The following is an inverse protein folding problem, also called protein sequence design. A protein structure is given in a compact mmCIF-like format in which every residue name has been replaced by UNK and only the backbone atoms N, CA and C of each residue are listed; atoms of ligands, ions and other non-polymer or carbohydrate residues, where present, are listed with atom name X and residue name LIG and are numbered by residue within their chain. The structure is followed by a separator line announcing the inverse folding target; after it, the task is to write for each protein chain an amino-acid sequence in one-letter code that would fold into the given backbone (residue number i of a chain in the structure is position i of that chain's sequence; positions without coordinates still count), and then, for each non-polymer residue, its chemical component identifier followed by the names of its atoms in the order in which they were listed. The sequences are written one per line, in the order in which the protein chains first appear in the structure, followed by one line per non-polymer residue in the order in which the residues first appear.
data_IF_171438330496
#
_entry.id   IF_171438330496
#
_cell.length_a   1.000
_cell.length_b   1.000
_cell.length_c   1.000
_cell.angle_alpha   90.00
_cell.angle_beta   90.00
_cell.angle_gamma   90.00
#
_symmetry.space_group_name_H-M   'P 1'
#
loop_
_entity.id
_entity.type
_entity.pdbx_description
1 polymer ?
#
# COMPACT_ATOMS: atom_id res chain seq x y z
N UNK A 1 -27.94 -5.67 -22.91
CA UNK A 1 -26.92 -4.55 -23.17
C UNK A 1 -26.50 -4.04 -21.63
N UNK A 2 -27.17 -4.12 -20.84
CA UNK A 2 -27.45 -3.88 -19.36
C UNK A 2 -26.53 -5.30 -18.43
N UNK A 3 -26.62 -6.42 -19.21
CA UNK A 3 -27.17 -7.49 -18.61
C UNK A 3 -25.19 -8.33 -18.14
N UNK A 4 -24.26 -7.34 -19.27
CA UNK A 4 -22.75 -7.67 -18.89
C UNK A 4 -22.55 -7.03 -17.45
N UNK A 5 -23.04 -5.94 -16.83
CA UNK A 5 -22.66 -5.30 -15.67
C UNK A 5 -22.73 -5.61 -14.48
N UNK A 6 -21.66 -5.94 -13.44
CA UNK A 6 -22.48 -6.96 -12.12
C UNK A 6 -22.98 -6.28 -11.45
N UNK A 7 -23.89 -6.64 -10.85
CA UNK A 7 -24.92 -5.91 -9.45
C UNK A 7 -24.07 -5.29 -8.18
N UNK A 8 -23.91 -4.94 -7.81
CA UNK A 8 -23.01 -4.10 -6.74
C UNK A 8 -22.80 -4.56 -5.45
N UNK A 9 -24.55 -4.91 -5.02
CA UNK A 9 -24.11 -6.09 -4.28
C UNK A 9 -23.77 -7.06 -3.98
N UNK A 10 -24.13 -7.86 -4.91
CA UNK A 10 -23.36 -9.06 -5.42
C UNK A 10 -21.44 -9.11 -4.98
N UNK A 11 -21.60 -7.60 -6.33
CA UNK A 11 -19.71 -7.64 -5.70
C UNK A 11 -19.45 -7.06 -4.34
N UNK A 12 -19.56 -6.79 -3.39
CA UNK A 12 -19.81 -6.23 -2.34
C UNK A 12 -19.59 -7.89 -1.74
N UNK A 13 -20.80 -8.78 -1.93
CA UNK A 13 -20.85 -9.51 -1.09
C UNK A 13 -19.78 -10.97 -1.31
N UNK A 14 -19.21 -10.69 -2.37
CA UNK A 14 -17.61 -11.80 -2.89
C UNK A 14 -16.49 -11.08 -2.49
N UNK A 15 -16.61 -9.47 -2.52
CA UNK A 15 -15.50 -9.22 -1.61
C UNK A 15 -14.93 -9.41 -0.28
N UNK A 16 -16.43 -9.29 0.17
CA UNK A 16 -16.45 -9.32 1.34
C UNK A 16 -16.31 -11.24 2.04
N UNK A 17 -16.84 -11.93 1.13
CA UNK A 17 -16.31 -13.27 1.77
C UNK A 17 -14.61 -13.70 1.42
N UNK A 18 -14.00 -13.41 0.19
CA UNK A 18 -12.43 -13.41 -0.14
C UNK A 18 -12.08 -12.82 1.08
N UNK A 19 -12.03 -10.93 1.22
CA UNK A 19 -11.60 -10.36 2.51
C UNK A 19 -11.75 -11.05 3.69
N UNK A 20 -12.66 -11.81 3.99
CA UNK A 20 -12.96 -12.68 5.73
C UNK A 20 -12.15 -13.59 5.53
N UNK A 21 -12.18 -14.36 4.58
CA UNK A 21 -11.31 -16.01 4.49
C UNK A 21 -9.53 -15.31 3.83
N UNK A 22 -9.71 -14.37 3.67
CA UNK A 22 -8.06 -14.17 3.33
C UNK A 22 -7.64 -13.30 5.42
N UNK A 23 -8.38 -12.59 5.80
CA UNK A 23 -7.84 -12.01 7.26
C UNK A 23 -7.88 -13.07 8.08
N UNK A 24 -8.53 -14.52 7.78
CA UNK A 24 -8.72 -15.63 9.31
C UNK A 24 -7.24 -16.42 8.62
N UNK A 25 -6.29 -16.12 7.48
CA UNK A 25 -5.16 -16.63 6.91
C UNK A 25 -3.79 -15.74 7.52
N UNK A 26 -4.50 -14.35 7.49
CA UNK A 26 -3.24 -13.06 8.16
C UNK A 26 -2.81 -13.03 9.43
N UNK A 27 -2.78 -14.15 9.81
CA UNK A 27 -1.87 -14.34 10.91
C UNK A 27 -0.52 -15.15 11.32
N UNK A 28 0.65 -14.79 12.39
CA UNK A 28 2.14 -15.17 12.10
C UNK A 28 1.64 -16.91 12.41
N UNK A 29 1.32 -17.11 13.00
CA UNK A 29 0.52 -18.92 13.35
C UNK A 29 0.29 -19.70 12.68
N UNK A 30 -0.50 -19.04 10.94
CA UNK A 30 -0.46 -19.71 10.09
C UNK A 30 0.08 -20.57 9.25
N UNK A 31 0.10 -21.83 8.52
CA UNK A 31 1.01 -21.70 7.80
C UNK A 31 1.83 -21.31 6.68
N UNK A 32 2.78 -21.01 6.39
CA UNK A 32 3.45 -19.94 5.07
C UNK A 32 2.44 -20.79 3.78
N UNK A 33 2.48 -22.18 3.66
CA UNK A 33 1.95 -22.55 2.14
C UNK A 33 0.76 -22.14 2.07
N UNK A 34 -0.11 -22.03 3.26
CA UNK A 34 -1.64 -22.25 3.04
C UNK A 34 -2.02 -20.27 3.06
N UNK A 35 -1.05 -19.51 3.61
CA UNK A 35 -0.74 -18.08 3.21
C UNK A 35 -0.59 -17.43 1.97
N UNK A 36 0.59 -18.54 1.21
CA UNK A 36 0.86 -18.31 -0.22
C UNK A 36 -0.27 -18.79 -1.03
N UNK A 37 -1.42 -19.56 -1.02
CA UNK A 37 -2.21 -20.39 -1.60
C UNK A 37 -3.40 -19.04 -1.11
N UNK A 38 -3.46 -18.31 -0.48
CA UNK A 38 -4.49 -17.57 -0.23
C UNK A 38 -3.91 -15.76 -1.04
N UNK A 39 -2.69 -15.57 -1.32
CA UNK A 39 -2.60 -14.61 -2.18
C UNK A 39 -2.55 -15.09 -3.65
N UNK A 40 -1.93 -16.43 -3.81
CA UNK A 40 -2.84 -16.63 -5.65
C UNK A 40 -4.62 -16.79 -5.35
N UNK A 41 -5.17 -16.82 -4.48
CA UNK A 41 -6.66 -16.72 -4.54
C UNK A 41 -6.74 -15.37 -4.58
N UNK A 42 -6.23 -14.16 -4.14
CA UNK A 42 -6.50 -12.86 -3.89
C UNK A 42 -5.94 -12.25 -4.95
N UNK A 43 -4.97 -12.98 -5.50
CA UNK A 43 -4.59 -11.92 -7.11
C UNK A 43 -5.46 -12.47 -7.96
N UNK A 44 -5.97 -13.95 -8.30
CA UNK A 44 -6.79 -14.01 -9.41
C UNK A 44 -8.20 -13.03 -9.25
N UNK A 45 -8.48 -12.54 -8.07
CA UNK A 45 -10.22 -12.21 -7.83
C UNK A 45 -9.24 -10.92 -7.61
N UNK A 46 -8.27 -10.01 -7.71
CA UNK A 46 -7.99 -8.51 -8.18
C UNK A 46 -7.54 -8.41 -9.54
N UNK A 47 -7.40 -9.76 -10.34
CA UNK A 47 -7.05 -9.40 -11.45
C UNK A 47 -8.83 -9.22 -12.08
N UNK A 48 -9.67 -10.05 -11.69
CA UNK A 48 -10.90 -10.13 -12.35
C UNK A 48 -11.50 -8.46 -12.06
N UNK A 49 -11.15 -7.86 -10.78
CA UNK A 49 -11.83 -6.55 -10.34
C UNK A 49 -10.82 -5.75 -11.56
N UNK A 50 -9.78 -6.13 -11.87
CA UNK A 50 -9.00 -5.11 -12.75
C UNK A 50 -9.68 -4.98 -13.98
N UNK A 51 -10.27 -6.26 -14.54
CA UNK A 51 -11.09 -6.02 -15.93
C UNK A 51 -12.38 -5.70 -15.65
N UNK A 52 -12.86 -5.54 -14.55
CA UNK A 52 -14.50 -4.97 -14.22
C UNK A 52 -13.89 -4.17 -14.27
N UNK A 53 -13.58 -3.10 -13.50
CA UNK A 53 -12.95 -1.65 -13.71
C UNK A 53 -12.79 -0.92 -14.97
N UNK A 54 -11.75 -1.48 -16.03
CA UNK A 54 -11.85 -1.04 -17.16
C UNK A 54 -13.10 -1.26 -17.54
N UNK A 55 -14.14 -2.27 -17.53
CA UNK A 55 -15.47 -2.14 -18.07
C UNK A 55 -16.01 -0.69 -17.95
N UNK A 56 -16.19 -0.66 -16.85
CA UNK A 56 -16.78 0.67 -15.48
C UNK A 56 -16.50 1.72 -16.49
N UNK A 57 -15.39 1.82 -16.46
CA UNK A 57 -14.15 3.28 -17.37
C UNK A 57 -14.85 3.51 -18.60
N UNK A 58 -14.75 2.43 -19.36
CA UNK A 58 -15.65 2.42 -21.03
C UNK A 58 -16.97 2.51 -21.18
N UNK A 59 -17.65 2.00 -20.17
CA UNK A 59 -19.50 3.14 -19.61
C UNK A 59 -19.52 3.45 -19.39
N UNK A 60 -18.16 4.65 -18.76
CA UNK A 60 -18.29 5.86 -18.38
C UNK A 60 -19.17 6.06 -16.53
N UNK A 61 -18.85 4.69 -16.12
CA UNK A 61 -19.74 4.65 -14.91
C UNK A 61 -18.32 4.95 -13.50
N UNK A 62 -18.31 5.94 -13.49
CA UNK A 62 -17.12 6.57 -12.20
C UNK A 62 -17.47 6.02 -10.91
N UNK A 63 -18.89 5.94 -10.47
CA UNK A 63 -19.05 5.37 -9.27
C UNK A 63 -18.19 4.02 -8.95
N UNK A 64 -18.72 3.52 -9.57
CA UNK A 64 -18.37 1.80 -9.86
C UNK A 64 -17.04 1.78 -10.44
N UNK A 65 -16.46 2.14 -10.86
CA UNK A 65 -14.84 2.38 -11.51
C UNK A 65 -14.45 2.72 -9.85
N UNK A 66 -14.46 3.73 -8.88
CA UNK A 66 -14.19 4.16 -7.96
C UNK A 66 -13.94 3.17 -6.64
N UNK A 67 -15.03 2.22 -6.79
CA UNK A 67 -15.58 1.06 -5.55
C UNK A 67 -14.90 0.34 -5.93
N UNK A 68 -14.85 -0.28 -7.45
CA UNK A 68 -13.87 -1.16 -7.83
C UNK A 68 -12.65 -1.39 -7.47
N UNK A 69 -11.91 -0.04 -7.88
CA UNK A 69 -10.29 0.40 -7.14
C UNK A 69 -10.43 -0.05 -5.91
N UNK A 70 -11.69 0.47 -4.45
CA UNK A 70 -11.22 0.54 -3.04
C UNK A 70 -11.90 -1.04 -3.07
N UNK A 71 -12.03 -1.53 -3.79
CA UNK A 71 -12.19 -2.86 -2.86
C UNK A 71 -11.00 -4.25 -3.61
N UNK A 72 -10.67 -3.34 -4.46
CA UNK A 72 -8.84 -4.13 -5.30
C UNK A 72 -7.82 -3.89 -4.38
N UNK A 73 -7.75 -2.43 -4.26
CA UNK A 73 -6.95 -1.75 -2.80
C UNK A 73 -7.33 -2.39 -1.77
N UNK A 74 -8.25 -2.74 -1.36
CA UNK A 74 -8.27 -3.63 -0.34
C UNK A 74 -7.44 -4.87 -0.02
N UNK A 75 -8.21 -6.10 -1.12
CA UNK A 75 -7.42 -6.82 -1.08
C UNK A 75 -5.90 -6.79 -1.04
N UNK A 76 -5.45 -6.11 -2.16
CA UNK A 76 -4.01 -5.87 -1.99
C UNK A 76 -3.31 -5.48 -1.27
N UNK A 77 -4.15 -4.95 0.06
CA UNK A 77 -3.72 -4.09 1.29
C UNK A 77 -3.43 -5.69 2.21
N UNK A 78 -4.68 -6.37 1.81
CA UNK A 78 -4.33 -8.08 2.73
C UNK A 78 -3.59 -8.98 2.15
N UNK A 79 -3.42 -8.16 0.90
CA UNK A 79 -2.04 -9.66 0.30
C UNK A 79 -1.06 -9.05 1.03
N UNK A 80 -0.36 -8.01 0.98
CA UNK A 80 0.32 -6.95 1.55
C UNK A 80 0.94 -7.87 2.84
N UNK A 81 0.10 -7.88 4.08
CA UNK A 81 -0.18 -8.55 5.28
C UNK A 81 0.61 -9.51 5.27
N UNK A 82 -0.28 -10.60 4.31
CA UNK A 82 0.43 -11.74 4.21
C UNK A 82 1.56 -12.20 3.73
N UNK A 83 1.94 -10.96 2.89
CA UNK A 83 3.48 -11.17 2.57
C UNK A 83 4.20 -10.91 3.46
N UNK A 84 3.95 -9.42 4.21
CA UNK A 84 4.86 -9.12 5.51
C UNK A 84 4.87 -10.89 6.61
N UNK A 85 4.03 -11.13 6.82
CA UNK A 85 4.02 -12.48 7.90
C UNK A 85 4.77 -13.96 7.34
N UNK A 86 5.00 -13.64 6.09
CA UNK A 86 5.30 -14.76 5.43
C UNK A 86 7.07 -14.21 5.62
N UNK A 87 7.18 -13.54 4.84
CA UNK A 87 9.09 -12.49 5.44
C UNK A 87 9.24 -12.80 6.40
N UNK A 88 8.00 -12.59 8.16
CA UNK A 88 8.87 -12.08 8.61
C UNK A 88 9.21 -14.06 9.25
N UNK A 89 8.35 -15.04 8.67
CA UNK A 89 8.73 -16.49 9.33
C UNK A 89 10.17 -16.95 7.99
N UNK A 90 10.37 -16.01 7.02
CA UNK A 90 11.24 -16.99 6.20
C UNK A 90 12.73 -15.57 6.36
N UNK A 91 12.66 -14.80 7.85
CA UNK A 91 13.70 -14.23 8.45
C UNK A 91 14.00 -12.98 7.06
N UNK A 92 13.26 -12.71 6.08
CA UNK A 92 13.34 -11.18 5.14
C UNK A 92 12.86 -10.26 5.62
N UNK A 93 13.24 -10.14 7.04
CA UNK A 93 12.80 -8.80 7.66
C UNK A 93 12.89 -7.06 7.02
N UNK A 94 13.38 -6.78 5.73
CA UNK A 94 13.58 -5.72 5.50
C UNK A 94 12.23 -5.85 4.39
N UNK A 95 12.00 -7.04 3.13
CA UNK A 95 10.53 -7.43 2.64
C UNK A 95 9.64 -7.37 3.34
N UNK A 96 9.86 -7.58 4.95
CA UNK A 96 8.63 -7.75 6.09
C UNK A 96 7.69 -6.39 6.11
N UNK A 97 8.99 -5.43 6.69
CA UNK A 97 8.53 -3.88 6.82
C UNK A 97 8.19 -3.57 5.65
N UNK A 98 8.99 -3.52 4.07
CA UNK A 98 8.33 -2.68 2.91
C UNK A 98 6.99 -3.42 2.62
N UNK A 99 6.50 -4.42 2.81
CA UNK A 99 5.51 -5.09 2.62
C UNK A 99 4.37 -4.58 3.78
N UNK A 100 4.26 -4.57 5.30
CA UNK A 100 3.86 -3.71 5.79
C UNK A 100 3.62 -2.07 5.66
N UNK A 101 4.87 -1.00 5.16
CA UNK A 101 4.53 0.20 5.40
C UNK A 101 3.58 0.06 3.56
N UNK A 102 3.97 -0.93 2.37
CA UNK A 102 2.84 -0.67 1.19
C UNK A 102 1.64 -1.38 1.93
N UNK A 103 0.78 -2.06 2.37
CA UNK A 103 0.04 -2.35 3.17
C UNK A 103 -0.91 -0.64 3.54
N UNK A 104 0.15 -0.52 4.50
CA UNK A 104 -0.76 0.84 4.89
C UNK A 104 -1.01 2.09 4.26
N UNK A 105 -0.24 2.23 2.90
CA UNK A 105 -0.22 3.32 2.36
C UNK A 105 -1.39 3.36 0.70
N UNK A 106 -1.66 1.58 1.04
CA UNK A 106 -2.45 1.23 -0.24
C UNK A 106 -4.07 1.21 0.82
N UNK A 107 -3.67 1.08 1.96
CA UNK A 107 -5.48 0.58 2.98
C UNK A 107 -5.69 3.05 3.09
N UNK A 108 -4.85 3.55 3.11
CA UNK A 108 -4.99 4.80 3.48
C UNK A 108 -5.65 5.77 2.16
N UNK A 109 -5.44 5.31 0.97
CA UNK A 109 -6.26 5.62 -0.08
C UNK A 109 -7.39 4.68 0.02
N UNK A 110 -7.69 3.86 0.42
CA UNK A 110 -9.10 3.37 0.52
C UNK A 110 -9.77 4.09 1.13
N UNK A 111 -9.04 4.43 2.64
CA UNK A 111 -10.24 4.80 3.56
C UNK A 111 -10.40 6.62 3.52
N UNK A 112 -9.48 7.29 2.57
CA UNK A 112 -9.73 8.52 2.29
C UNK A 112 -10.78 8.55 0.85
N UNK A 113 -11.27 7.46 0.25
CA UNK A 113 -11.95 7.30 -1.14
C UNK A 113 -13.53 6.27 -1.20
N UNK A 114 -13.33 5.21 -0.22
CA UNK A 114 -14.19 4.50 -0.28
C UNK A 114 -15.81 5.08 -0.22
N UNK A 115 -16.22 4.79 -0.85
CA UNK A 115 -17.88 5.20 -0.73
C UNK A 115 -18.75 4.82 0.45
N UNK A 116 -18.12 3.90 0.83
CA UNK A 116 -19.30 2.95 2.22
C UNK A 116 -18.27 2.77 3.21
N UNK A 117 -18.87 3.08 3.98
CA UNK A 117 -18.21 2.98 5.45
C UNK A 117 -17.90 1.56 6.10
N UNK A 118 -18.89 1.09 5.92
CA UNK A 118 -18.84 -0.18 6.28
C UNK A 118 -17.64 -1.22 5.25
N UNK A 119 -16.87 -0.95 4.48
CA UNK A 119 -15.17 -1.40 3.95
C UNK A 119 -14.48 -0.66 4.59
N UNK A 120 -14.17 0.77 4.45
CA UNK A 120 -13.25 1.75 5.05
C UNK A 120 -13.11 1.29 6.48
N UNK A 121 -14.02 0.80 7.37
CA UNK A 121 -13.90 0.68 9.13
C UNK A 121 -12.33 0.24 9.48
N UNK A 122 -12.17 1.81 10.13
CA UNK A 122 -10.81 2.05 10.39
C UNK A 122 -9.80 0.82 11.62
N UNK A 123 -11.04 -0.42 11.77
CA UNK A 123 -10.15 -1.28 12.32
C UNK A 123 -9.43 -1.98 11.58
N UNK A 124 -9.45 -1.86 10.14
CA UNK A 124 -7.88 -3.03 9.86
C UNK A 124 -6.81 -1.72 9.54
N UNK A 125 -7.15 -0.61 9.66
CA UNK A 125 -5.74 0.28 9.93
C UNK A 125 -5.17 0.39 11.06
N UNK A 126 -6.14 -0.09 12.33
CA UNK A 126 -5.28 0.10 13.33
C UNK A 126 -4.62 -1.23 14.10
N UNK A 127 -5.26 -2.24 12.70
CA UNK A 127 -4.63 -3.78 13.25
C UNK A 127 -2.91 -3.66 12.50
N UNK A 128 -3.26 -2.79 11.20
CA UNK A 128 -1.95 -2.37 10.46
C UNK A 128 -0.72 -1.66 11.24
N UNK A 129 -1.25 -0.94 12.13
CA UNK A 129 -0.36 0.53 13.14
C UNK A 129 -0.23 -0.62 14.13
N UNK A 130 -1.12 -1.70 14.67
CA UNK A 130 -0.64 -2.56 15.99
C UNK A 130 0.27 -3.68 15.58
N UNK A 131 0.75 -3.91 14.13
CA UNK A 131 1.87 -4.52 13.43
C UNK A 131 3.39 -3.93 13.48
N UNK A 132 2.95 -2.67 12.81
CA UNK A 132 4.35 -1.69 13.17
C UNK A 132 5.17 -1.31 14.83
N UNK A 133 3.91 -1.66 15.73
CA UNK A 133 4.59 -1.72 17.26
C UNK A 133 4.81 -2.18 17.69
N UNK A 134 3.91 -3.10 17.60
CA UNK A 134 4.52 -4.91 17.85
C UNK A 134 5.54 -5.85 17.65
N UNK A 135 5.68 -5.79 16.32
CA UNK A 135 6.46 -6.67 15.40
C UNK A 135 7.78 -6.13 15.40
N UNK A 136 7.81 -4.92 14.94
CA UNK A 136 9.02 -4.13 14.22
C UNK A 136 9.37 -2.84 15.45
N UNK A 137 10.98 -2.87 15.50
CA UNK A 137 11.61 -1.98 16.25
C UNK A 137 11.05 -0.18 16.05
N UNK A 138 11.39 0.64 16.81
CA UNK A 138 11.13 1.63 16.75
C UNK A 138 12.83 2.23 15.56
N UNK A 139 12.65 3.13 14.82
CA UNK A 139 13.52 3.53 13.31
C UNK A 139 13.27 4.84 13.51
N UNK A 140 14.58 5.53 12.86
CA UNK A 140 14.92 6.48 12.19
C UNK A 140 14.34 6.62 10.34
N UNK A 141 14.40 7.86 10.21
CA UNK A 141 13.80 7.63 8.52
C UNK A 141 14.53 9.08 7.99
N UNK A 142 15.13 9.12 6.69
CA UNK A 142 15.33 9.93 6.05
C UNK A 142 14.14 10.79 5.79
N UNK A 143 14.11 11.67 5.10
CA UNK A 143 12.69 12.66 4.58
C UNK A 143 13.97 13.49 3.79
N UNK A 144 13.07 14.20 2.56
CA UNK A 144 13.56 15.03 1.53
C UNK A 144 12.72 16.62 1.55
N UNK A 145 13.25 17.57 1.57
CA UNK A 145 12.68 18.73 0.80
C UNK A 145 13.54 19.42 -0.27
N UNK A 146 12.63 20.17 -0.72
CA UNK A 146 12.94 20.72 -1.82
C UNK A 146 12.32 21.50 -2.73
N UNK A 147 12.47 22.43 -4.03
CA UNK A 147 11.53 22.87 -4.23
C UNK A 147 10.98 22.38 -5.72
N UNK A 148 9.77 21.82 -5.97
CA UNK A 148 9.80 21.21 -7.07
C UNK A 148 9.15 22.36 -8.56
N UNK A 149 10.25 22.20 -9.38
CA UNK A 149 10.01 23.07 -10.57
C UNK A 149 9.28 22.80 -11.74
N UNK A 150 9.02 21.41 -11.72
CA UNK A 150 7.83 21.17 -12.68
C UNK A 150 7.25 20.07 -11.74
N UNK A 151 5.29 19.99 -12.29
CA UNK A 151 5.04 18.96 -12.00
C UNK A 151 3.52 19.12 -12.80
N UNK A 152 2.99 17.90 -13.40
CA UNK A 152 1.64 18.11 -13.40
C UNK A 152 0.64 16.84 -12.86
N UNK A 153 -0.63 17.17 -13.14
CA UNK A 153 -1.66 16.02 -12.73
C UNK A 153 -2.22 14.51 -13.25
N UNK A 154 -1.70 13.59 -12.86
CA UNK A 154 -2.09 12.48 -13.32
C UNK A 154 -3.17 12.26 -14.30
N UNK A 155 -4.33 12.55 -13.76
CA UNK A 155 -5.33 12.61 -14.70
C UNK A 155 -5.72 13.41 -15.38
N UNK A 156 -5.34 14.64 -15.81
CA UNK A 156 -5.50 15.58 -16.69
C UNK A 156 -4.49 16.25 -17.67
N UNK A 157 -3.26 16.14 -17.15
CA UNK A 157 -2.28 16.07 -17.73
C UNK A 157 -1.40 17.80 -17.60
N UNK A 158 -2.44 18.80 -16.93
CA UNK A 158 -2.56 20.24 -16.66
C UNK A 158 -1.25 20.61 -15.27
N UNK A 159 -0.48 21.60 -15.48
CA UNK A 159 0.40 22.25 -14.36
C UNK A 159 -0.76 22.55 -13.27
N UNK A 160 -0.50 22.01 -12.12
CA UNK A 160 -1.05 21.81 -10.69
C UNK A 160 -1.64 23.29 -10.58
N UNK A 161 -1.10 24.24 -10.63
CA UNK A 161 -1.77 25.25 -10.55
C UNK A 161 -3.39 25.84 -11.49
N UNK A 162 -3.39 24.80 -12.43
CA UNK A 162 -4.52 25.25 -13.48
C UNK A 162 -5.49 24.06 -12.82
N UNK A 163 -5.03 23.52 -12.19
CA UNK A 163 -5.69 21.56 -12.30
C UNK A 163 -7.26 21.49 -11.06
N UNK A 164 -7.98 21.31 -11.21
CA UNK A 164 -9.47 21.51 -10.36
C UNK A 164 -8.97 20.09 -9.67
N UNK A 165 -8.16 18.72 -9.73
CA UNK A 165 -8.25 17.71 -9.17
C UNK A 165 -7.66 17.84 -7.99
N UNK A 166 -8.33 16.79 -6.84
CA UNK A 166 -7.64 17.01 -5.18
C UNK A 166 -6.45 15.46 -5.24
N UNK A 167 -5.17 15.96 -4.82
CA UNK A 167 -4.22 14.70 -4.59
C UNK A 167 -5.06 14.07 -3.50
N UNK A 168 -4.88 12.47 -4.37
CA UNK A 168 -5.15 11.38 -3.38
C UNK A 168 -6.49 11.33 -3.20
N UNK A 169 -7.07 12.06 -3.69
CA UNK A 169 -8.74 11.73 -4.84
C UNK A 169 -8.88 10.82 -5.69
N UNK A 170 -9.93 9.87 -5.99
CA UNK A 170 -10.59 9.22 -7.27
C UNK A 170 -11.30 9.75 -8.37
N UNK A 171 -10.58 9.62 -9.31
CA UNK A 171 -11.39 9.79 -10.75
C UNK A 171 -11.40 8.52 -12.03
N UNK A 172 -12.77 8.53 -12.08
CA UNK A 172 -12.93 7.10 -12.91
C UNK A 172 -11.71 6.02 -12.49
N UNK A 173 -11.73 5.49 -11.05
CA UNK A 173 -10.86 4.42 -10.75
C UNK A 173 -9.40 4.69 -11.25
N UNK A 174 -9.18 5.80 -10.65
CA UNK A 174 -7.81 6.24 -11.04
C UNK A 174 -7.58 7.39 -10.02
N UNK A 175 -5.94 7.07 -9.21
CA UNK A 175 -6.02 8.41 -7.85
C UNK A 175 -5.46 9.49 -8.67
N UNK A 176 -5.62 10.08 -8.31
CA UNK A 176 -5.14 11.43 -8.53
C UNK A 176 -3.73 12.09 -7.93
N UNK A 177 -3.09 11.73 -8.49
CA UNK A 177 -0.94 12.00 -7.94
C UNK A 177 -0.72 13.02 -8.69
N UNK A 178 0.55 13.99 -8.26
CA UNK A 178 1.14 15.01 -8.76
C UNK A 178 2.44 14.44 -9.22
N UNK A 179 2.48 14.18 -10.52
CA UNK A 179 3.47 13.80 -10.99
C UNK A 179 4.58 15.18 -11.06
N UNK A 180 6.13 14.36 -10.39
CA UNK A 180 7.18 15.69 -10.28
C UNK A 180 8.23 15.16 -11.47
N UNK A 181 8.53 15.79 -12.21
CA UNK A 181 9.62 15.78 -13.64
C UNK A 181 10.33 16.92 -13.18
N UNK A 182 10.45 17.57 -12.60
CA UNK A 182 11.57 18.38 -12.09
C UNK A 182 11.74 18.58 -10.38
N UNK A 183 13.00 18.49 -9.88
CA UNK A 183 12.81 19.39 -8.55
C UNK A 183 14.54 19.32 -8.30
N UNK A 184 14.64 20.70 -7.51
CA UNK A 184 15.32 20.98 -6.70
C UNK A 184 15.72 20.09 -5.48
N UNK A 185 16.67 19.92 -4.65
CA UNK A 185 16.80 18.96 -3.82
C UNK A 185 17.65 19.95 -2.39
N UNK A 186 16.70 20.30 -1.68
CA UNK A 186 17.51 21.49 -0.20
C UNK A 186 17.89 20.31 0.78
N UNK A 187 17.24 19.39 1.40
CA UNK A 187 17.50 19.11 2.15
C UNK A 187 17.05 17.73 2.13
N UNK A 188 17.89 16.58 3.08
CA UNK A 188 17.57 15.74 3.81
C UNK A 188 17.82 15.41 5.29
N UNK A 189 16.44 14.94 5.70
CA UNK A 189 16.65 15.42 7.54
C UNK A 189 16.37 13.91 7.96
N UNK A 190 16.74 13.82 8.94
CA UNK A 190 16.56 13.08 9.79
C UNK A 190 15.20 12.49 10.77
N UNK A 191 14.09 11.82 11.04
CA UNK A 191 13.06 12.28 11.03
C UNK A 191 12.56 11.38 11.86
N UNK A 192 11.58 10.95 12.98
CA UNK A 192 10.29 10.08 13.79
C UNK A 192 9.43 9.83 12.82
N UNK A 193 8.70 10.49 12.48
CA UNK A 193 7.76 10.64 11.29
C UNK A 193 8.10 10.86 9.73
N UNK A 194 8.23 10.05 8.86
CA UNK A 194 8.67 10.46 7.46
C UNK A 194 6.99 10.23 6.98
N UNK A 195 7.34 11.05 5.68
CA UNK A 195 6.22 11.01 4.46
C UNK A 195 6.19 9.44 3.94
N UNK A 196 7.57 8.83 3.93
CA UNK A 196 7.55 7.58 3.58
C UNK A 196 8.48 6.84 4.80
N UNK A 197 7.76 5.67 4.93
CA UNK A 197 8.28 4.62 5.90
C UNK A 197 9.46 3.47 5.48
N UNK A 198 9.48 3.85 4.41
CA UNK A 198 10.06 2.61 3.27
C UNK A 198 11.85 3.51 3.38
N UNK A 199 11.86 4.70 3.23
CA UNK A 199 12.96 5.66 3.54
C UNK A 199 13.76 5.49 4.73
N UNK A 200 13.53 4.17 5.89
CA UNK A 200 14.41 4.19 6.72
C UNK A 200 15.81 4.19 6.51
N UNK A 201 16.67 4.59 7.76
CA UNK A 201 18.17 4.28 8.28
C UNK A 201 18.02 3.04 8.33
N UNK A 202 18.89 2.57 6.96
CA UNK A 202 19.08 0.86 7.22
C UNK A 202 20.67 0.51 7.98
N UNK A 203 21.40 1.07 8.64
CA UNK A 203 22.25 0.20 9.44
C UNK A 203 22.52 1.23 10.65
N UNK A 204 22.88 0.95 11.73
CA UNK A 204 23.25 1.92 12.85
C UNK A 204 24.47 1.21 13.86
N UNK A 205 24.88 1.77 14.97
CA UNK A 205 26.04 1.60 15.05
C UNK A 205 25.41 1.07 16.69
N UNK A 206 25.82 -0.39 16.89
CA UNK A 206 25.82 -0.95 17.92
C UNK A 206 26.87 -1.91 18.78
N UNK A 207 26.90 -1.90 19.81
CA UNK A 207 28.05 -1.87 20.46
C UNK A 207 29.55 -1.80 19.44
N UNK A 208 29.51 -0.32 19.22
CA UNK A 208 30.76 -0.22 18.14
C UNK A 208 30.90 -0.83 16.95
N UNK A 209 30.02 -1.63 16.56
CA UNK A 209 29.84 -2.54 15.23
C UNK A 209 28.75 -1.68 14.44
N UNK A 210 29.09 -1.72 13.29
CA UNK A 210 28.26 -1.59 12.22
C UNK A 210 26.85 -2.82 12.26
N UNK A 211 25.49 -2.41 12.19
CA UNK A 211 24.77 -3.57 12.19
C UNK A 211 23.49 -2.88 11.41
N UNK A 212 22.47 -3.49 10.58
CA UNK A 212 21.53 -3.35 10.40
C UNK A 212 20.33 -3.12 11.34
N UNK A 213 19.52 -2.08 11.30
CA UNK A 213 18.81 -0.62 12.12
C UNK A 213 17.62 -2.22 12.25
N UNK A 214 17.19 -3.01 11.71
CA UNK A 214 16.12 -3.53 11.90
C UNK A 214 16.29 -4.79 12.89
N UNK A 215 17.46 -5.23 12.50
CA UNK A 215 17.22 -6.81 13.00
C UNK A 215 18.81 -7.05 13.90
N UNK A 216 19.55 -5.94 13.68
CA UNK A 216 20.72 -6.11 14.73
C UNK A 216 21.73 -6.69 14.40
N UNK A 217 21.82 -7.64 13.15
CA UNK A 217 22.83 -7.98 12.31
C UNK A 217 23.98 -7.43 12.01
N UNK A 218 25.29 -7.64 12.12
CA UNK A 218 26.83 -7.22 11.94
C UNK A 218 26.50 -7.40 10.39
N UNK A 219 26.67 -6.36 9.74
CA UNK A 219 27.19 -5.85 8.34
C UNK A 219 28.55 -5.93 8.03
N UNK A 220 28.92 -7.16 7.67
CA UNK A 220 30.46 -7.00 7.50
C UNK A 220 30.66 -5.54 6.28
N UNK A 221 31.62 -4.94 6.46
CA UNK A 221 32.30 -3.99 5.37
C UNK A 221 32.44 -4.84 4.34
N UNK A 222 31.76 -4.80 3.13
CA UNK A 222 32.36 -4.95 1.88
C UNK A 222 33.50 -3.70 1.49
N UNK A 223 35.00 -4.48 1.58
CA UNK A 223 35.83 -3.27 1.11
C UNK A 223 35.54 -2.91 -0.30
N UNK A 224 34.18 -1.86 -0.47
CA UNK A 224 34.36 -1.53 -1.88
C UNK A 224 35.16 -0.14 -2.10
N UNK A 225 36.39 -0.60 -2.67
CA UNK A 225 37.43 0.54 -3.33
C UNK A 225 36.45 1.62 -4.02
#
# INVERSE_FOLDING_TARGET
MKDELKNINLLIDEFNKIAFIAQRKAFITIASEIQKEEIETIEAYRNSLFELKRKYVEHELNEEANLTFCLEQSLQSIQYELQMLINIKEDNMNEAWNNLVKAQVTYESVARNCPYESISANGYMRKLEYYEKILFPGMMFASIGGIIKKSHCSICNESYNKCNHIKGKLYNGEMCVRMVTEMELEEVSLVDIPANKQCRVLTTTYNGKTVDSLTLREIEKTNDE
#
